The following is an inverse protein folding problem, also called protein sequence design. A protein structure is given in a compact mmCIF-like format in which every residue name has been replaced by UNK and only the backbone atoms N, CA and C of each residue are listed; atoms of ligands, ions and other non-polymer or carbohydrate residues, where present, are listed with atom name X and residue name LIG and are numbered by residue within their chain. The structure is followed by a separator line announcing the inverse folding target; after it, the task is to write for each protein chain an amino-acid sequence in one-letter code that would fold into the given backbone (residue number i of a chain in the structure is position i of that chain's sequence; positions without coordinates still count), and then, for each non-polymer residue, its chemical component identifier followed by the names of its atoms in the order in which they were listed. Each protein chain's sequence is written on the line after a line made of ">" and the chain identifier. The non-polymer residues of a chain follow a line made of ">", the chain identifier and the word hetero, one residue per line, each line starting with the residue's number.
data_IF_182882620553
#
_entry.id   IF_182882620553
#
_cell.length_a   1.000
_cell.length_b   1.000
_cell.length_c   1.000
_cell.angle_alpha   90.00
_cell.angle_beta   90.00
_cell.angle_gamma   90.00
#
_symmetry.space_group_name_H-M   'P 1'
#
loop_
_entity.id
_entity.type
_entity.pdbx_description
1 polymer ?
#
# COMPACT_ATOMS: atom_id res chain seq x y z
N UNK A 1 7.82 -5.05 -20.31
CA UNK A 1 8.83 -4.31 -19.35
C UNK A 1 8.98 -4.88 -17.92
N UNK A 2 8.93 -6.21 -17.25
CA UNK A 2 9.23 -7.32 -15.85
C UNK A 2 9.38 -6.40 -15.15
N UNK A 3 8.55 -4.73 -14.94
CA UNK A 3 8.42 -3.95 -13.67
C UNK A 3 9.30 -2.78 -13.29
N UNK A 4 10.32 -2.74 -14.38
CA UNK A 4 11.82 -1.89 -14.45
C UNK A 4 10.67 -0.66 -15.63
N UNK A 5 11.33 0.89 -14.69
CA UNK A 5 10.96 2.23 -15.79
C UNK A 5 9.57 2.53 -15.62
N UNK A 6 9.54 3.36 -16.02
CA UNK A 6 8.08 3.92 -16.25
C UNK A 6 7.06 3.19 -16.84
N UNK A 7 5.41 3.23 -16.38
CA UNK A 7 4.45 2.98 -17.58
C UNK A 7 4.64 3.79 -19.05
N UNK A 8 4.72 3.52 -20.01
CA UNK A 8 4.29 4.47 -21.35
C UNK A 8 2.88 4.66 -21.60
N UNK A 9 2.35 5.77 -21.03
CA UNK A 9 0.88 6.41 -20.99
C UNK A 9 0.77 6.02 -22.56
N UNK A 10 1.28 6.45 -23.01
CA UNK A 10 1.13 6.40 -24.64
C UNK A 10 0.21 5.54 -25.63
N UNK A 11 0.62 4.59 -24.73
CA UNK A 11 -0.47 3.41 -25.42
C UNK A 11 -1.40 3.14 -25.37
N UNK A 12 -2.05 3.19 -24.04
CA UNK A 12 -3.43 3.47 -23.03
C UNK A 12 -3.97 4.53 -23.92
N UNK A 13 -3.69 5.66 -24.59
CA UNK A 13 -4.07 6.68 -25.21
C UNK A 13 -4.13 6.11 -26.62
N UNK A 14 -3.43 5.87 -27.32
CA UNK A 14 -3.90 5.03 -28.67
C UNK A 14 -4.62 3.89 -28.68
N UNK A 15 -4.93 2.95 -27.54
CA UNK A 15 -6.01 1.87 -27.61
C UNK A 15 -7.09 2.89 -27.60
N UNK A 16 -7.07 3.68 -26.32
CA UNK A 16 -8.32 4.52 -26.22
C UNK A 16 -8.80 5.22 -27.98
N UNK A 17 -7.97 5.55 -28.83
CA UNK A 17 -8.48 6.17 -29.88
C UNK A 17 -8.68 5.69 -30.73
N UNK A 18 -8.84 4.16 -30.34
CA UNK A 18 -8.39 3.07 -31.56
C UNK A 18 -9.95 2.31 -31.75
N UNK A 19 -10.66 2.19 -30.15
CA UNK A 19 -11.89 0.97 -30.30
C UNK A 19 -12.61 2.15 -29.52
N UNK A 20 -14.25 1.45 -29.86
CA UNK A 20 -15.44 2.35 -28.89
C UNK A 20 -15.68 1.83 -27.52
N UNK A 21 -15.30 0.44 -27.16
CA UNK A 21 -15.48 -0.60 -25.86
C UNK A 21 -15.09 0.76 -24.82
N UNK A 22 -15.36 0.70 -23.81
CA UNK A 22 -14.47 1.07 -22.28
C UNK A 22 -13.25 0.43 -22.20
N UNK A 23 -11.98 1.54 -21.54
CA UNK A 23 -10.59 1.48 -21.81
C UNK A 23 -10.43 1.37 -20.47
N UNK A 24 -9.98 0.35 -19.77
CA UNK A 24 -8.87 0.62 -18.32
C UNK A 24 -7.77 0.81 -18.14
N UNK A 25 -6.92 1.94 -17.99
CA UNK A 25 -5.97 2.55 -17.62
C UNK A 25 -5.30 1.64 -16.44
N UNK A 26 -3.74 1.62 -16.59
CA UNK A 26 -2.98 0.48 -15.73
C UNK A 26 -1.78 1.24 -15.67
N UNK A 27 -0.93 1.17 -14.43
CA UNK A 27 0.75 1.25 -14.89
C UNK A 27 1.12 2.74 -14.21
N UNK A 28 1.57 2.41 -12.83
CA UNK A 28 2.20 3.46 -12.09
C UNK A 28 1.34 4.19 -11.24
N UNK A 29 0.40 4.13 -11.45
CA UNK A 29 -0.68 5.56 -10.72
C UNK A 29 -0.34 4.74 -9.12
N UNK A 30 -0.14 6.04 -8.00
CA UNK A 30 0.45 5.37 -6.39
C UNK A 30 -0.10 6.94 -5.26
N UNK A 31 -1.00 7.45 -6.22
CA UNK A 31 -1.74 8.82 -5.92
C UNK A 31 -2.77 9.30 -6.63
N UNK A 32 -3.56 9.97 -6.12
CA UNK A 32 -4.67 10.70 -6.23
C UNK A 32 -4.80 11.39 -7.72
N UNK A 33 -3.39 12.23 -7.51
CA UNK A 33 -2.95 12.79 -8.85
C UNK A 33 -2.20 11.99 -9.67
N UNK A 34 -1.87 11.11 -9.82
CA UNK A 34 -1.15 9.57 -10.92
C UNK A 34 -2.43 9.63 -11.21
N UNK A 35 -3.40 9.24 -10.29
CA UNK A 35 -4.72 8.52 -11.58
C UNK A 35 -5.58 9.72 -12.08
N UNK A 36 -5.64 11.50 -11.71
CA UNK A 36 -6.23 12.25 -12.65
C UNK A 36 -5.30 12.20 -13.30
N UNK A 37 -3.71 12.29 -13.59
CA UNK A 37 -2.70 12.56 -14.88
C UNK A 37 -3.30 11.24 -15.50
N UNK A 38 -3.66 10.03 -15.46
CA UNK A 38 -3.79 9.14 -16.31
C UNK A 38 -4.95 9.33 -17.07
N UNK A 39 -6.27 9.79 -16.44
CA UNK A 39 -7.62 9.62 -16.66
C UNK A 39 -7.27 11.11 -18.07
N UNK A 40 -6.83 12.16 -17.65
CA UNK A 40 -6.59 13.27 -18.55
C UNK A 40 -5.69 13.31 -19.70
N UNK A 41 -4.18 12.54 -19.31
CA UNK A 41 -3.40 12.07 -20.35
C UNK A 41 -3.77 10.90 -21.47
N UNK A 42 -4.45 10.17 -21.20
CA UNK A 42 -4.58 9.00 -22.23
C UNK A 42 -6.30 9.02 -22.34
N UNK A 43 -7.42 9.51 -21.63
CA UNK A 43 -8.95 9.83 -22.20
C UNK A 43 -9.29 8.31 -21.84
N UNK A 44 -8.66 7.37 -21.07
CA UNK A 44 -9.13 6.14 -20.45
C UNK A 44 -10.46 6.45 -19.97
N UNK A 45 -11.67 5.47 -19.80
CA UNK A 45 -12.64 5.49 -18.63
C UNK A 45 -12.61 5.01 -17.59
N UNK A 46 -11.61 4.26 -17.34
CA UNK A 46 -11.38 3.59 -15.58
C UNK A 46 -9.71 3.79 -15.47
N UNK A 47 -9.70 3.81 -14.19
CA UNK A 47 -7.98 3.44 -13.75
C UNK A 47 -7.91 2.23 -12.44
N UNK A 48 -7.07 1.12 -13.62
CA UNK A 48 -6.79 0.08 -12.42
C UNK A 48 -5.42 0.49 -11.36
N UNK A 49 -5.59 0.16 -10.17
CA UNK A 49 -4.61 0.48 -9.17
C UNK A 49 -3.92 -0.71 -8.73
N UNK A 50 -2.79 -1.21 -8.92
CA UNK A 50 -2.49 -2.28 -8.44
C UNK A 50 -1.57 -2.17 -7.47
N UNK A 51 0.14 -1.83 -7.66
CA UNK A 51 0.79 -2.22 -6.59
C UNK A 51 0.62 -0.82 -5.57
N UNK A 52 0.05 0.01 -6.15
CA UNK A 52 -0.27 1.29 -5.50
C UNK A 52 -0.74 1.33 -4.26
N UNK A 53 -1.69 0.24 -4.28
CA UNK A 53 -2.52 -0.13 -2.94
C UNK A 53 -1.72 -0.64 -1.73
N UNK A 54 -0.33 -1.34 -2.39
CA UNK A 54 0.18 -2.45 -1.17
C UNK A 54 0.20 -1.46 -0.38
N UNK A 55 -0.24 -1.42 1.27
CA UNK A 55 0.17 -1.10 2.64
C UNK A 55 -0.37 0.08 2.99
N UNK A 56 -1.35 0.19 1.39
CA UNK A 56 -1.75 1.60 1.25
C UNK A 56 -3.20 1.34 0.82
N UNK A 57 -4.37 0.74 1.21
CA UNK A 57 -5.75 0.27 0.41
C UNK A 57 -6.85 1.42 0.17
N UNK A 58 -6.29 2.24 1.52
CA UNK A 58 -6.87 3.50 1.56
C UNK A 58 -6.77 4.60 0.11
N UNK A 59 -6.04 4.38 -0.35
CA UNK A 59 -5.56 4.89 -2.02
C UNK A 59 -7.18 4.58 -3.12
N UNK A 60 -7.12 3.93 -2.85
CA UNK A 60 -8.76 3.54 -3.54
C UNK A 60 -10.14 4.64 -3.37
N UNK A 61 -10.29 4.29 -1.69
CA UNK A 61 -11.02 5.23 -1.47
C UNK A 61 -11.07 6.81 -1.55
N UNK A 62 -9.72 7.07 -1.69
CA UNK A 62 -9.58 8.58 -1.73
C UNK A 62 -9.19 8.77 -3.54
N UNK A 63 -9.47 7.97 -4.55
CA UNK A 63 -9.43 8.22 -6.08
C UNK A 63 -11.29 8.36 -6.02
N UNK A 64 -11.75 7.46 -5.50
CA UNK A 64 -13.24 7.90 -5.27
C UNK A 64 -14.05 8.54 -5.08
N UNK A 65 -13.33 9.21 -3.83
CA UNK A 65 -13.76 10.91 -3.10
C UNK A 65 -13.54 11.69 -4.09
N UNK A 66 -12.27 11.72 -4.84
CA UNK A 66 -11.56 12.91 -5.44
C UNK A 66 -12.92 12.82 -6.83
N UNK A 67 -12.80 11.47 -7.60
CA UNK A 67 -14.15 11.57 -8.55
C UNK A 67 -15.47 11.87 -8.34
N UNK A 68 -15.77 11.94 -7.06
CA UNK A 68 -17.12 12.31 -6.49
C UNK A 68 -17.80 13.88 -5.78
N UNK A 69 -16.71 14.10 -5.46
CA UNK A 69 -16.44 15.31 -5.51
C UNK A 69 -15.64 16.68 -5.59
N UNK A 70 -13.92 16.11 -6.13
CA UNK A 70 -13.00 17.06 -6.60
C UNK A 70 -12.52 17.53 -5.70
N UNK A 71 -12.22 16.89 -4.60
CA UNK A 71 -11.52 17.39 -3.31
C UNK A 71 -10.60 16.26 -2.92
N UNK A 72 -9.44 16.27 -2.97
CA UNK A 72 -8.47 15.59 -1.99
C UNK A 72 -8.16 15.20 -0.46
N UNK A 73 -9.00 13.95 0.08
CA UNK A 73 -8.47 13.83 1.78
C UNK A 73 -7.02 13.92 2.11
N UNK A 74 -6.93 13.77 3.27
CA UNK A 74 -5.28 13.70 3.64
C UNK A 74 -4.86 12.02 3.82
N UNK A 75 -3.86 11.69 3.51
CA UNK A 75 -3.36 10.54 3.83
C UNK A 75 -3.71 9.43 5.01
N UNK A 76 -3.67 8.25 5.64
CA UNK A 76 -4.07 7.58 6.47
C UNK A 76 -3.22 7.31 7.56
N UNK A 77 -3.26 7.68 8.91
CA UNK A 77 -2.47 7.92 10.02
C UNK A 77 -2.02 6.84 10.37
N UNK A 78 -0.83 6.87 10.52
CA UNK A 78 0.15 5.50 11.44
C UNK A 78 -0.84 4.51 12.49
N UNK A 79 -1.25 5.47 12.70
CA UNK A 79 -2.42 4.22 14.01
C UNK A 79 -3.69 3.52 12.86
N UNK A 80 -4.61 3.70 12.51
CA UNK A 80 -5.07 3.15 11.18
C UNK A 80 -4.21 2.02 10.09
N UNK A 81 -3.16 2.63 10.04
CA UNK A 81 -2.38 1.40 8.99
C UNK A 81 -1.67 0.32 9.97
N UNK A 82 -1.42 0.88 10.72
CA UNK A 82 -1.18 -0.89 12.46
C UNK A 82 -2.01 -1.65 12.49
N UNK A 83 -3.16 -0.84 12.65
CA UNK A 83 -4.77 -1.75 12.94
C UNK A 83 -4.82 -2.45 11.92
N UNK A 84 -4.90 -1.80 10.73
CA UNK A 84 -5.22 -3.05 9.63
C UNK A 84 -4.58 -3.83 8.91
N UNK A 85 -3.09 -3.51 9.11
CA UNK A 85 -1.98 -4.58 9.00
C UNK A 85 -2.25 -5.64 10.18
N UNK A 86 -2.72 -4.96 11.05
CA UNK A 86 -2.26 -6.20 12.25
C UNK A 86 -3.94 -7.01 12.22
N UNK A 87 -5.02 -6.48 11.83
CA UNK A 87 -6.59 -7.16 11.01
C UNK A 87 -5.63 -8.08 10.12
N UNK A 88 -5.46 -7.64 8.90
CA UNK A 88 -4.42 -8.64 7.95
C UNK A 88 -3.97 -9.89 8.22
N UNK A 89 -3.30 -9.81 9.60
CA UNK A 89 -2.56 -10.73 9.85
C UNK A 89 -3.29 -11.75 10.68
N UNK A 90 -4.04 -11.10 11.50
CA UNK A 90 -5.07 -12.18 12.11
C UNK A 90 -6.13 -12.82 11.26
N UNK A 91 -6.35 -12.04 9.86
CA UNK A 91 -7.21 -12.67 8.72
C UNK A 91 -6.61 -13.77 7.90
N UNK A 92 -4.92 -13.55 7.91
CA UNK A 92 -4.59 -14.63 7.00
C UNK A 92 -4.12 -15.80 7.96
N UNK A 93 -3.86 -15.70 9.71
CA UNK A 93 -3.76 -16.68 10.50
C UNK A 93 -4.97 -17.23 10.18
N UNK A 94 -6.13 -16.90 10.84
CA UNK A 94 -7.59 -17.68 10.47
C UNK A 94 -7.91 -18.50 9.41
N UNK A 95 -7.56 -18.14 8.12
CA UNK A 95 -7.66 -18.15 6.71
C UNK A 95 -6.57 -19.58 6.90
N UNK A 96 -5.18 -19.87 7.29
CA UNK A 96 -4.02 -20.66 7.05
C UNK A 96 -3.49 -20.77 8.22
N UNK A 97 -3.79 -20.73 9.10
CA UNK A 97 -3.22 -20.99 10.32
C UNK A 97 -1.81 -19.96 10.44
N UNK A 98 -1.61 -19.96 11.80
CA UNK A 98 -0.64 -18.76 12.26
C UNK A 98 0.91 -19.05 11.47
N UNK A 99 0.97 -20.12 11.41
CA UNK A 99 2.52 -20.31 10.83
C UNK A 99 2.90 -19.98 9.37
N UNK A 100 1.58 -20.17 8.51
CA UNK A 100 1.66 -20.00 7.08
C UNK A 100 0.97 -19.08 6.96
N UNK A 101 0.35 -18.29 7.77
CA UNK A 101 -0.17 -16.47 7.74
C UNK A 101 1.15 -15.74 8.02
N UNK A 102 1.47 -15.80 9.09
CA UNK A 102 2.69 -15.22 9.29
C UNK A 102 4.12 -15.15 8.62
N UNK A 103 4.26 -16.11 7.91
CA UNK A 103 5.29 -16.02 6.71
C UNK A 103 4.67 -15.17 5.62
N UNK A 104 3.73 -15.16 5.25
CA UNK A 104 3.15 -14.26 4.05
C UNK A 104 3.04 -12.72 4.26
N UNK A 105 2.28 -12.76 5.79
CA UNK A 105 2.64 -11.66 6.31
C UNK A 105 3.93 -10.92 6.42
N UNK A 106 4.82 -11.58 6.86
CA UNK A 106 6.17 -10.58 6.52
C UNK A 106 6.22 -9.77 5.18
N UNK A 107 5.68 -10.30 3.94
CA UNK A 107 6.18 -9.76 2.94
C UNK A 107 4.71 -8.40 2.67
N UNK A 108 3.57 -8.68 3.22
CA UNK A 108 2.78 -7.93 3.48
C UNK A 108 3.06 -6.41 4.28
N UNK A 109 3.11 -6.92 5.52
CA UNK A 109 3.99 -6.06 6.63
C UNK A 109 4.71 -5.09 6.06
N UNK A 110 5.72 -4.94 5.70
CA UNK A 110 6.93 -4.22 5.00
C UNK A 110 6.32 -3.22 4.13
N UNK A 111 5.49 -3.67 3.57
CA UNK A 111 4.53 -2.29 2.61
C UNK A 111 3.98 -1.47 3.38
N UNK A 112 3.48 -2.04 4.23
CA UNK A 112 2.66 -0.96 5.69
C UNK A 112 3.73 0.11 6.25
N UNK A 113 4.71 -0.23 6.49
CA UNK A 113 5.83 0.36 6.88
C UNK A 113 6.56 1.09 6.13
N UNK A 114 6.33 1.36 4.94
CA UNK A 114 6.84 2.09 4.14
C UNK A 114 6.96 3.59 4.30
N UNK A 115 8.08 4.53 3.47
CA UNK A 115 8.58 5.87 3.81
C UNK A 115 7.81 6.42 5.99
N UNK A 116 7.95 5.29 6.64
CA UNK A 116 8.28 5.71 7.87
C UNK A 116 9.98 5.23 8.74
N UNK A 117 9.88 6.69 9.34
CA UNK A 117 11.12 6.65 9.95
C UNK A 117 11.87 5.10 10.36
N UNK A 118 12.97 5.10 10.04
CA UNK A 118 13.96 3.51 10.33
C UNK A 118 13.02 2.63 9.56
N UNK A 119 12.18 2.48 8.91
CA UNK A 119 11.33 1.36 8.59
C UNK A 119 12.11 0.24 7.96
N UNK A 120 13.52 0.45 7.67
CA UNK A 120 14.61 -0.72 7.07
C UNK A 120 14.75 -1.45 8.24
N UNK A 121 15.09 -1.19 9.79
CA UNK A 121 15.45 -1.64 10.86
C UNK A 121 14.32 -2.35 11.58
N UNK A 122 12.64 -1.74 11.04
CA UNK A 122 11.73 -2.67 11.81
C UNK A 122 11.28 -3.60 10.48
N UNK A 123 11.27 -3.48 9.41
CA UNK A 123 11.30 -4.67 8.50
C UNK A 123 12.67 -5.75 8.30
N UNK A 124 13.55 -5.72 9.41
CA UNK A 124 14.49 -6.65 10.06
C UNK A 124 13.90 -7.67 10.72
N UNK A 125 13.26 -6.92 12.16
CA UNK A 125 11.87 -7.15 13.03
C UNK A 125 11.13 -8.26 12.19
N UNK A 126 10.19 -7.43 11.04
CA UNK A 126 9.04 -8.24 10.76
C UNK A 126 9.76 -9.72 10.15
N UNK A 127 10.98 -9.28 9.76
CA UNK A 127 11.35 -10.87 8.31
C UNK A 127 11.86 -12.27 9.22
N UNK A 128 11.52 -11.82 10.40
CA UNK A 128 12.32 -12.73 11.66
C UNK A 128 10.97 -12.86 12.35
N UNK A 129 9.36 -12.33 12.53
CA UNK A 129 8.38 -12.68 13.31
C UNK A 129 7.64 -14.23 12.64
N UNK A 130 7.45 -14.62 13.51
CA UNK A 130 6.58 -16.13 13.42
C UNK A 130 5.48 -16.09 14.40
N UNK A 131 4.43 -15.07 15.00
CA UNK A 131 3.39 -15.28 15.55
C UNK A 131 2.72 -13.71 15.40
N UNK A 132 1.52 -13.91 15.55
CA UNK A 132 0.71 -13.02 15.57
C UNK A 132 1.07 -11.97 16.94
N UNK A 133 1.53 -12.34 18.22
CA UNK A 133 1.95 -11.77 19.40
C UNK A 133 3.47 -10.96 19.48
N UNK A 134 4.30 -11.60 18.26
CA UNK A 134 5.57 -10.80 18.03
C UNK A 134 5.22 -9.66 16.97
N UNK A 135 4.39 -9.94 16.08
CA UNK A 135 3.58 -8.81 15.53
C UNK A 135 3.26 -7.83 15.86
N UNK A 136 2.55 -7.89 16.96
CA UNK A 136 2.05 -6.95 17.63
C UNK A 136 2.77 -5.83 18.91
N UNK A 137 3.73 -6.66 18.99
CA UNK A 137 4.77 -6.11 19.65
C UNK A 137 5.65 -5.04 19.15
N UNK A 138 5.77 -5.87 17.61
CA UNK A 138 6.33 -4.91 16.86
C UNK A 138 5.57 -3.57 16.30
N UNK A 139 4.18 -3.71 16.39
CA UNK A 139 3.92 -2.56 16.15
C UNK A 139 3.71 -1.72 17.12
N UNK A 140 3.31 -2.50 18.39
CA UNK A 140 3.36 -1.05 19.60
C UNK A 140 4.81 -0.68 19.81
N UNK A 141 5.66 -1.22 19.97
CA UNK A 141 6.72 -0.56 19.96
C UNK A 141 7.40 0.46 19.00
N UNK A 142 6.63 -0.34 17.32
CA UNK A 142 7.20 1.10 16.69
C UNK A 142 6.59 2.64 16.34
N UNK A 143 5.07 2.15 16.92
CA UNK A 143 4.00 3.02 16.83
C UNK A 143 4.68 4.12 18.32
N UNK A 144 5.28 3.54 19.69
CA UNK A 144 5.67 4.83 20.37
C UNK A 144 7.33 5.00 20.07
N UNK A 145 8.09 4.62 19.43
CA UNK A 145 8.85 5.38 19.04
C UNK A 145 8.89 6.31 18.04
N UNK A 146 7.79 6.24 17.45
CA UNK A 146 7.51 6.99 16.44
C UNK A 146 7.00 8.51 17.23
N UNK A 147 6.12 8.31 18.25
CA UNK A 147 5.88 9.29 19.28
C UNK A 147 6.86 9.79 19.94
N UNK A 148 7.65 8.84 20.34
CA UNK A 148 8.64 9.77 21.30
C UNK A 148 9.96 9.37 21.43
N UNK A 149 9.90 9.18 19.97
CA UNK A 149 11.85 9.24 19.31
C UNK A 149 12.48 8.20 20.06
N UNK A 150 11.96 7.00 20.78
CA UNK A 150 12.98 6.05 21.20
C UNK A 150 12.92 4.88 20.36
N UNK A 151 14.29 4.30 20.17
CA UNK A 151 14.39 3.48 19.29
C UNK A 151 15.04 2.25 19.84
N UNK A 152 15.85 2.21 21.16
CA UNK A 152 16.21 0.94 21.58
C UNK A 152 16.17 -0.56 21.71
N UNK A 153 14.56 -0.73 21.82
CA UNK A 153 14.23 -1.76 21.11
C UNK A 153 14.59 -2.47 19.92
N UNK A 154 14.87 -2.20 19.14
CA UNK A 154 15.63 -2.32 17.25
C UNK A 154 17.01 -2.66 18.13
N UNK A 155 17.93 -2.19 18.89
CA UNK A 155 18.94 -2.42 18.89
C UNK A 155 18.62 -4.11 19.82
N UNK A 156 18.11 -5.03 20.27
CA UNK A 156 17.64 -6.02 21.22
C UNK A 156 16.98 -7.42 20.27
#
# INVERSE_FOLDING_TARGET
>A
QMYEGKADWSYIKKVKEAVQIPVIGNGDVRSVEDMIAMLEETGCDMVMIGRGVLGDPWLIQRCVHYLETGEIIQDTGVEEKFDLAYNHAVSLCELKGERVGMKEMRGHAAWYMKSLKYSHRVKEKISMMSTLDEFQDILVNYKNSLENDDWNWLER
#
